data_IF_498151622579
#
_entry.id   IF_498151622579
#
_cell.length_a   1.000
_cell.length_b   1.000
_cell.length_c   1.000
_cell.angle_alpha   90.00
_cell.angle_beta   90.00
_cell.angle_gamma   90.00
#
_symmetry.space_group_name_H-M   'P 1'
#
loop_
_entity.id
_entity.type
_entity.pdbx_description
1 polymer ?
#
# COMPACT_ATOMS: atom_id res chain seq x y z
N UNK A 1 -14.68 -5.81 -7.69
CA UNK A 1 -14.51 -5.10 -7.50
C UNK A 1 -14.33 -5.13 -5.79
N UNK A 2 -13.15 -5.05 -5.49
CA UNK A 2 -13.18 -4.84 -3.86
C UNK A 2 -12.61 -4.18 -3.73
N UNK A 3 -13.43 -2.78 -3.36
CA UNK A 3 -12.98 -1.70 -2.60
C UNK A 3 -13.02 -1.40 -1.66
N UNK A 4 -12.29 -1.30 -0.66
CA UNK A 4 -12.46 -1.06 1.09
C UNK A 4 -13.10 0.78 0.86
N UNK A 5 -13.59 0.65 2.09
CA UNK A 5 -14.30 1.47 2.96
C UNK A 5 -12.82 2.35 3.19
N UNK A 6 -13.80 3.90 2.48
CA UNK A 6 -12.62 5.25 3.13
C UNK A 6 -11.92 5.09 4.44
N UNK A 7 -13.37 4.76 5.38
CA UNK A 7 -12.91 5.39 6.40
C UNK A 7 -12.02 4.45 7.48
N UNK A 8 -12.33 3.05 6.60
CA UNK A 8 -12.01 1.86 7.33
C UNK A 8 -9.92 1.86 6.84
N UNK A 9 -10.08 2.13 5.04
CA UNK A 9 -8.64 2.34 4.95
C UNK A 9 -7.67 3.22 5.69
N UNK A 10 -8.40 4.35 6.20
CA UNK A 10 -7.91 5.49 6.68
C UNK A 10 -7.20 4.91 7.92
N UNK A 11 -7.41 3.95 8.62
CA UNK A 11 -7.54 3.34 10.16
C UNK A 11 -6.41 2.68 9.77
N UNK A 12 -5.82 1.85 8.28
CA UNK A 12 -5.22 0.74 8.30
C UNK A 12 -3.74 1.15 8.07
N UNK A 13 -2.86 0.64 8.91
CA UNK A 13 -1.48 0.36 8.17
C UNK A 13 -0.23 -0.94 7.52
N UNK A 14 0.49 -0.31 7.34
CA UNK A 14 1.70 -0.93 6.89
C UNK A 14 2.17 -1.77 7.96
N UNK A 15 2.26 -3.29 8.62
CA UNK A 15 2.65 -3.95 9.72
C UNK A 15 4.02 -4.02 10.06
N UNK A 16 5.19 -3.77 8.96
CA UNK A 16 6.14 -3.77 9.35
C UNK A 16 6.61 -1.86 9.30
N UNK A 17 5.81 -1.52 8.92
CA UNK A 17 6.95 0.39 8.77
C UNK A 17 6.06 1.26 9.47
N UNK A 18 4.81 0.82 9.78
CA UNK A 18 3.55 1.53 10.13
C UNK A 18 3.33 3.06 9.47
N UNK A 19 3.13 2.77 8.16
CA UNK A 19 3.09 3.62 7.16
C UNK A 19 1.75 3.75 6.93
N UNK A 20 0.94 5.35 6.27
CA UNK A 20 -0.34 4.63 5.69
C UNK A 20 0.10 3.28 4.24
N UNK A 21 -1.58 3.00 4.26
CA UNK A 21 -1.28 2.23 3.41
C UNK A 21 -2.58 2.89 2.23
N UNK A 22 -2.11 3.11 0.52
CA UNK A 22 -2.70 2.94 -0.40
C UNK A 22 -3.40 1.78 -1.13
N UNK A 23 -4.84 1.88 -1.58
CA UNK A 23 -5.16 0.78 -2.36
C UNK A 23 -5.24 1.16 -3.90
N UNK A 24 -3.98 -0.36 -4.67
CA UNK A 24 -4.25 -0.06 -5.61
C UNK A 24 -5.24 -1.02 -6.49
N UNK A 25 -5.81 -1.52 -7.18
CA UNK A 25 -6.56 -2.54 -7.28
C UNK A 25 -7.09 -3.60 -6.34
N UNK A 26 -6.77 -4.58 -6.52
CA UNK A 26 -6.74 -5.44 -5.04
C UNK A 26 -5.52 -5.55 -4.33
N UNK A 27 -4.85 -4.70 -4.21
CA UNK A 27 -3.95 -4.70 -3.01
C UNK A 27 -3.68 -2.98 -2.72
N UNK A 28 -3.00 -3.27 -1.59
CA UNK A 28 -2.49 -2.26 -0.64
C UNK A 28 -1.15 -2.24 -0.83
N UNK A 29 -0.51 -0.89 -1.22
CA UNK A 29 0.31 -0.30 -1.10
C UNK A 29 1.15 0.37 0.31
N UNK A 30 1.98 0.45 0.96
CA UNK A 30 2.80 1.08 1.91
C UNK A 30 3.40 2.02 1.16
N UNK A 31 2.94 3.32 1.79
CA UNK A 31 3.27 4.69 1.78
C UNK A 31 5.20 4.71 1.87
N UNK A 32 5.33 3.57 2.51
CA UNK A 32 6.96 3.56 2.93
C UNK A 32 8.29 3.69 1.55
N UNK A 33 8.71 4.80 1.56
CA UNK A 33 9.86 4.60 0.60
C UNK A 33 10.74 3.77 0.73
N UNK A 34 11.17 3.43 2.08
CA UNK A 34 12.29 2.36 2.68
C UNK A 34 12.17 0.87 2.13
N UNK A 35 10.84 0.61 2.68
CA UNK A 35 9.91 -0.68 3.08
C UNK A 35 9.41 -1.40 1.13
N UNK A 36 8.16 -0.11 1.29
CA UNK A 36 7.69 -0.49 -0.41
C UNK A 36 6.60 -1.74 -0.64
N UNK A 37 6.12 -2.29 0.55
CA UNK A 37 5.92 -3.35 0.67
C UNK A 37 4.24 -3.26 0.10
N UNK A 38 3.81 -4.25 -0.73
CA UNK A 38 2.54 -4.56 -1.36
C UNK A 38 2.15 -5.49 -0.54
N UNK A 39 0.47 -5.44 -0.33
CA UNK A 39 -0.20 -6.50 0.02
C UNK A 39 -1.29 -7.29 -0.65
N UNK A 40 -2.01 -8.06 -0.92
CA UNK A 40 -2.65 -8.45 -1.58
C UNK A 40 -4.43 -8.31 -0.95
N UNK A 41 -5.33 -8.31 -1.43
CA UNK A 41 -6.54 -8.47 -0.77
C UNK A 41 -7.70 -9.66 -1.63
N UNK A 42 -7.49 -10.66 -0.62
CA UNK A 42 -8.27 -11.77 -1.34
C UNK A 42 -9.73 -11.79 -0.95
N UNK A 43 -10.48 -12.09 -1.41
CA UNK A 43 -12.00 -12.15 -1.07
C UNK A 43 -12.57 -11.01 -0.35
N UNK A 44 -11.72 -9.65 -0.66
CA UNK A 44 -11.94 -8.37 -0.01
C UNK A 44 -11.62 -8.46 1.47
N UNK A 45 -10.39 -9.41 1.49
CA UNK A 45 -9.79 -8.88 2.79
C UNK A 45 -8.22 -8.76 2.71
N UNK A 46 -7.92 -7.45 3.37
CA UNK A 46 -6.07 -6.97 3.84
C UNK A 46 -5.64 -8.25 4.15
N UNK A 47 -4.61 -9.11 2.99
CA UNK A 47 -3.90 -10.04 3.71
C UNK A 47 -2.45 -9.39 4.56
N UNK A 48 -2.71 -8.91 5.54
CA UNK A 48 -1.45 -7.82 5.87
C UNK A 48 -0.27 -8.46 6.63
N UNK A 49 0.03 -9.65 6.07
CA UNK A 49 1.31 -10.56 6.55
C UNK A 49 2.66 -10.14 6.45
N UNK A 50 3.60 -9.59 7.17
CA UNK A 50 5.32 -9.74 7.10
C UNK A 50 5.41 -10.38 6.16
N UNK A 51 5.16 -11.87 6.00
CA UNK A 51 5.82 -12.92 5.33
C UNK A 51 5.24 -12.61 3.99
N UNK A 52 3.77 -12.63 3.51
CA UNK A 52 3.00 -12.58 2.59
C UNK A 52 2.97 -11.21 1.85
N UNK A 53 3.78 -10.31 2.35
CA UNK A 53 3.84 -9.03 1.64
C UNK A 53 4.70 -9.48 0.73
N UNK A 54 4.79 -8.47 -0.78
CA UNK A 54 5.95 -8.52 -1.65
C UNK A 54 6.63 -7.19 -1.02
N UNK A 55 7.78 -6.58 -2.00
CA UNK A 55 8.76 -5.95 -1.37
C UNK A 55 8.73 -5.65 -3.30
N UNK A 56 8.36 -3.72 -3.72
CA UNK A 56 7.84 -3.53 -5.25
C UNK A 56 9.49 -2.77 -5.00
N UNK A 57 9.88 -2.96 -6.44
CA UNK A 57 10.82 -2.16 -6.50
C UNK A 57 10.83 -0.28 -6.65
N UNK A 58 11.66 0.13 -6.67
CA UNK A 58 11.50 1.76 -6.16
C UNK A 58 10.89 2.51 -7.42
N UNK A 59 10.94 1.95 -8.76
CA UNK A 59 10.54 1.97 -10.12
C UNK A 59 8.65 2.13 -9.89
N UNK A 60 8.68 0.75 -9.60
CA UNK A 60 6.92 0.62 -9.57
C UNK A 60 6.18 1.38 -8.46
N UNK A 61 6.95 1.55 -7.24
CA UNK A 61 6.41 1.89 -5.88
C UNK A 61 6.37 3.62 -6.35
N UNK A 62 6.96 3.95 -6.80
CA UNK A 62 7.38 5.23 -7.52
C UNK A 62 6.16 6.05 -8.02
N UNK A 63 5.55 5.17 -9.40
CA UNK A 63 4.37 4.97 -10.21
C UNK A 63 3.38 5.30 -9.71
N UNK A 64 3.16 3.85 -8.50
CA UNK A 64 1.92 3.95 -8.02
C UNK A 64 1.65 5.12 -6.91
N UNK A 65 2.87 5.71 -6.15
CA UNK A 65 2.64 6.78 -5.45
C UNK A 65 1.85 8.10 -6.22
N UNK A 66 2.28 8.12 -7.40
CA UNK A 66 1.87 8.98 -8.36
C UNK A 66 0.64 8.69 -8.68
N UNK A 67 0.15 7.49 -8.92
CA UNK A 67 -1.46 7.49 -9.37
C UNK A 67 -2.14 7.37 -8.74
N UNK A 68 -1.08 7.90 -7.19
CA UNK A 68 -2.40 7.43 -5.47
C UNK A 68 -2.17 8.84 -5.88
N UNK A 69 -1.80 9.91 -6.34
CA UNK A 69 -1.75 10.89 -6.07
C UNK A 69 -1.15 11.46 -4.58
N UNK A 70 0.00 10.43 -4.24
CA UNK A 70 1.03 10.98 -3.01
C UNK A 70 2.77 11.44 -3.86
N UNK A 71 2.06 12.31 -4.67
CA UNK A 71 3.40 12.86 -5.21
C UNK A 71 4.48 13.61 -4.19
N UNK A 72 3.65 14.08 -2.97
CA UNK A 72 4.54 14.69 -1.95
C UNK A 72 5.19 13.78 -1.15
N UNK A 73 5.02 12.41 -1.35
CA UNK A 73 6.08 11.29 -0.79
C UNK A 73 7.71 10.88 -1.58
N UNK A 74 7.51 11.81 -2.77
CA UNK A 74 8.50 11.48 -3.97
C UNK A 74 9.54 12.10 -3.70
N UNK A 75 9.47 13.34 -3.33
CA UNK A 75 10.50 14.66 -3.01
C UNK A 75 11.03 14.28 -1.45
N UNK A 76 11.15 13.19 -0.61
CA UNK A 76 11.51 13.33 0.62
C UNK A 76 12.90 12.11 0.19
#
# INVERSE_FOLDING_TARGET
MSQLDPEFLAILRCPLSRQPLVQMDQSLVSTDPETRRRYRIEDGFPVLLIEEGETLSEQEWRQLMEAAGRGDLLQA
#
